data_IF_245239774559
#
_entry.id   IF_245239774559
#
_cell.length_a   1.000
_cell.length_b   1.000
_cell.length_c   1.000
_cell.angle_alpha   90.00
_cell.angle_beta   90.00
_cell.angle_gamma   90.00
#
_symmetry.space_group_name_H-M   'P 1'
#
loop_
_entity.id
_entity.type
_entity.pdbx_description
1 polymer ?
#
# COMPACT_ATOMS: atom_id res chain seq x y z
N UNK A 1 14.15 -11.38 4.91
CA UNK A 1 13.23 -10.57 4.59
C UNK A 1 12.16 -11.04 6.28
N UNK A 2 11.78 -12.25 5.69
CA UNK A 2 11.11 -12.54 7.31
C UNK A 2 9.38 -12.21 7.38
N UNK A 3 8.96 -12.12 6.18
CA UNK A 3 7.58 -11.52 5.67
C UNK A 3 6.55 -12.64 6.44
N UNK A 4 6.45 -12.64 7.23
CA UNK A 4 5.23 -14.23 7.98
C UNK A 4 3.85 -13.82 8.03
N UNK A 5 3.58 -12.96 7.65
CA UNK A 5 1.82 -12.33 7.47
C UNK A 5 1.70 -11.93 5.78
N UNK A 6 2.22 -12.45 4.94
CA UNK A 6 2.32 -12.18 3.71
C UNK A 6 1.79 -13.52 2.65
N UNK A 7 0.63 -13.05 2.16
CA UNK A 7 0.45 -13.97 1.34
C UNK A 7 0.02 -13.57 -0.03
N UNK A 8 0.00 -14.56 -0.91
CA UNK A 8 -0.58 -14.26 -2.28
C UNK A 8 -2.30 -14.27 -2.16
N UNK A 9 -3.28 -13.83 -2.68
CA UNK A 9 -4.76 -13.73 -2.55
C UNK A 9 -5.41 -15.10 -2.53
N UNK A 10 -4.76 -15.77 -3.81
CA UNK A 10 -4.84 -17.24 -4.45
C UNK A 10 -4.31 -18.32 -3.98
N UNK A 11 -3.87 -18.33 -2.99
CA UNK A 11 -3.33 -18.97 -1.77
C UNK A 11 -3.94 -19.59 -0.79
N UNK A 12 -3.72 -20.98 -0.57
CA UNK A 12 -4.70 -21.76 0.39
C UNK A 12 -4.59 -21.24 1.57
N UNK A 13 -5.24 -19.42 1.96
CA UNK A 13 -4.97 -19.01 3.48
C UNK A 13 -4.43 -19.67 4.35
N UNK A 14 -2.44 -19.33 4.26
CA UNK A 14 -1.98 -19.74 5.28
C UNK A 14 -1.84 -18.48 6.59
N UNK A 15 -2.50 -17.84 6.58
CA UNK A 15 -2.38 -16.75 7.09
C UNK A 15 -3.82 -16.24 7.74
N UNK A 16 -3.67 -15.42 8.82
CA UNK A 16 -5.09 -14.56 9.56
C UNK A 16 -5.51 -13.41 8.50
N UNK A 17 -6.32 -13.81 7.43
CA UNK A 17 -7.08 -12.48 6.68
C UNK A 17 -8.39 -11.73 7.01
N UNK A 18 -8.31 -10.31 7.20
CA UNK A 18 -9.70 -9.77 6.97
C UNK A 18 -10.71 -10.08 6.29
N UNK A 19 -12.38 -10.20 6.51
CA UNK A 19 -12.99 -9.75 5.05
C UNK A 19 -13.27 -8.73 4.49
N UNK A 20 -13.05 -8.16 3.73
CA UNK A 20 -13.45 -7.23 2.91
C UNK A 20 -15.05 -6.82 3.25
N UNK A 21 -15.06 -5.32 3.19
CA UNK A 21 -16.92 -4.86 3.16
C UNK A 21 -16.90 -3.94 2.62
N UNK A 22 -17.68 -3.91 1.56
CA UNK A 22 -18.27 -2.93 0.36
C UNK A 22 -19.30 -1.90 1.68
N UNK A 23 -19.06 -0.65 1.88
CA UNK A 23 -19.99 0.07 2.48
C UNK A 23 -20.79 1.48 1.55
N UNK A 24 -22.35 0.90 1.32
CA UNK A 24 -23.15 1.87 0.37
C UNK A 24 -23.29 3.03 1.37
N UNK A 25 -23.33 4.69 0.11
CA UNK A 25 -23.84 5.66 0.96
C UNK A 25 -25.27 5.85 2.33
N UNK A 26 -25.59 4.46 2.17
CA UNK A 26 -27.40 4.69 2.63
C UNK A 26 -26.62 3.76 4.07
N UNK A 27 -25.63 3.32 4.33
CA UNK A 27 -24.87 2.47 5.31
C UNK A 27 -24.74 1.23 4.84
N UNK A 28 -25.54 0.75 4.02
CA UNK A 28 -25.48 -0.81 3.63
C UNK A 28 -24.26 -1.46 3.65
N UNK A 29 -24.33 -2.43 3.91
CA UNK A 29 -22.73 -3.16 4.34
C UNK A 29 -22.76 -4.45 3.10
N UNK A 30 -21.88 -4.49 2.47
CA UNK A 30 -21.68 -6.04 1.82
C UNK A 30 -20.52 -6.34 1.47
N UNK A 31 -20.41 -8.04 2.28
CA UNK A 31 -19.32 -8.72 2.17
C UNK A 31 -18.95 -8.87 0.98
N UNK A 32 -17.44 -8.95 0.57
CA UNK A 32 -17.23 -9.38 -0.41
C UNK A 32 -16.15 -10.20 -0.98
N UNK A 33 -16.30 -11.06 -1.83
CA UNK A 33 -15.65 -12.20 -1.83
C UNK A 33 -15.33 -12.35 -3.47
N UNK A 34 -14.37 -12.03 -4.18
CA UNK A 34 -14.17 -11.81 -5.51
C UNK A 34 -14.01 -13.56 -5.88
N UNK A 35 -14.09 -14.16 -6.84
CA UNK A 35 -13.82 -15.16 -7.65
C UNK A 35 -12.92 -15.61 -7.89
N UNK A 36 -11.86 -16.69 -8.08
CA UNK A 36 -10.78 -16.55 -8.40
C UNK A 36 -9.72 -15.91 -10.05
N UNK A 37 -10.62 -16.17 -10.58
CA UNK A 37 -10.15 -15.50 -12.00
C UNK A 37 -10.22 -14.40 -11.87
N UNK A 38 -10.89 -13.35 -10.71
CA UNK A 38 -10.97 -12.28 -10.70
C UNK A 38 -9.64 -11.72 -9.81
N UNK A 39 -9.38 -12.76 -9.20
CA UNK A 39 -7.97 -12.28 -8.04
C UNK A 39 -6.81 -12.71 -8.74
N UNK A 40 -6.58 -13.60 -9.71
CA UNK A 40 -5.48 -13.70 -10.66
C UNK A 40 -5.12 -12.82 -11.86
N UNK A 41 -6.61 -12.18 -12.09
CA UNK A 41 -6.41 -10.98 -13.09
C UNK A 41 -5.44 -10.21 -12.85
N UNK A 42 -5.84 -9.36 -11.06
CA UNK A 42 -4.73 -8.77 -10.28
C UNK A 42 -3.45 -9.17 -10.46
N UNK A 43 -2.58 -10.28 -11.27
CA UNK A 43 -1.10 -10.44 -10.83
C UNK A 43 -0.16 -9.20 -11.25
N UNK A 44 -0.05 -9.12 -10.36
CA UNK A 44 0.78 -7.62 -10.35
C UNK A 44 0.38 -6.13 -10.15
N UNK A 45 -0.68 -6.08 -9.49
CA UNK A 45 -1.66 -5.50 -9.32
C UNK A 45 -2.70 -4.74 -8.39
N UNK A 46 -2.83 -6.12 -7.43
CA UNK A 46 -3.22 -5.72 -6.08
C UNK A 46 -3.84 -7.28 -5.94
N UNK A 47 -3.05 -8.39 -5.81
CA UNK A 47 -3.31 -10.11 -5.68
C UNK A 47 -2.23 -10.44 -3.99
N UNK A 48 -1.89 -9.38 -3.16
CA UNK A 48 -1.01 -9.71 -1.78
C UNK A 48 -1.99 -9.69 -1.00
N UNK A 49 -2.00 -10.06 0.26
CA UNK A 49 -2.52 -9.89 1.62
C UNK A 49 -1.21 -9.93 2.39
N UNK A 50 -1.02 -8.44 3.21
CA UNK A 50 0.16 -8.49 4.12
C UNK A 50 -0.28 -7.96 5.42
N UNK A 51 0.39 -8.16 6.85
CA UNK A 51 0.23 -6.90 7.29
C UNK A 51 0.50 -6.01 7.70
N UNK A 52 0.39 -4.81 8.73
CA UNK A 52 1.09 -3.54 8.51
C UNK A 52 2.50 -3.27 8.76
N UNK A 53 2.67 -4.59 9.31
CA UNK A 53 4.50 -4.55 9.42
C UNK A 53 5.18 -5.17 8.36
N UNK A 54 4.42 -6.36 7.90
CA UNK A 54 4.99 -6.58 6.46
C UNK A 54 5.30 -5.56 5.64
N UNK A 55 4.57 -4.82 5.35
CA UNK A 55 4.18 -4.11 4.39
C UNK A 55 5.00 -3.27 4.39
N UNK A 56 5.27 -2.53 5.37
CA UNK A 56 6.36 -1.55 6.00
C UNK A 56 7.69 -1.77 5.89
N UNK A 57 8.31 -2.88 6.31
CA UNK A 57 9.37 -3.99 6.17
C UNK A 57 9.60 -3.50 4.22
N UNK A 58 8.67 -4.61 3.76
CA UNK A 58 9.41 -4.57 2.49
C UNK A 58 9.11 -2.98 1.84
N UNK A 59 8.46 -2.54 1.85
CA UNK A 59 8.43 -1.19 1.45
C UNK A 59 9.85 -0.23 1.50
N UNK A 60 10.04 0.11 3.00
CA UNK A 60 11.30 0.11 3.79
C UNK A 60 12.84 -0.44 2.76
N UNK A 61 12.67 -1.75 3.06
CA UNK A 61 14.07 -2.31 2.33
C UNK A 61 13.80 -2.06 1.46
N UNK A 62 13.43 -2.16 0.16
CA UNK A 62 12.95 -1.58 -1.31
C UNK A 62 13.74 -0.12 -1.14
N UNK A 63 13.37 0.72 -0.13
CA UNK A 63 14.18 2.45 -0.37
C UNK A 63 15.34 2.77 0.38
N UNK A 64 15.80 1.74 0.76
CA UNK A 64 17.54 1.58 1.89
C UNK A 64 18.17 0.65 0.43
N UNK A 65 17.28 -0.02 -0.58
CA UNK A 65 18.23 -0.95 -1.25
C UNK A 65 18.61 -2.14 -0.44
N UNK A 66 18.25 -2.64 0.46
CA UNK A 66 18.85 -3.94 1.34
C UNK A 66 18.94 -5.02 0.30
N UNK A 67 17.26 -4.93 -0.67
CA UNK A 67 17.05 -5.97 -1.45
C UNK A 67 17.23 -5.98 -2.60
N UNK A 68 17.71 -4.92 -3.07
CA UNK A 68 17.98 -4.36 -4.24
C UNK A 68 19.38 -5.02 -5.03
N UNK A 69 20.17 -4.91 -3.42
CA UNK A 69 22.01 -5.06 -3.54
C UNK A 69 22.43 -3.17 -3.74
N UNK A 70 21.78 -2.60 -2.71
CA UNK A 70 22.38 -1.44 -2.22
C UNK A 70 21.69 0.14 -2.89
N UNK A 71 22.14 0.83 -2.22
CA UNK A 71 21.42 2.08 -1.83
C UNK A 71 21.22 3.08 -3.77
N UNK A 72 22.58 2.79 -4.72
CA UNK A 72 22.89 2.89 -5.82
C UNK A 72 21.33 2.67 -6.62
N UNK A 73 20.91 1.36 -6.74
CA UNK A 73 20.27 1.04 -7.30
C UNK A 73 18.72 1.15 -6.75
N UNK A 74 18.45 1.63 -5.61
CA UNK A 74 17.37 2.05 -4.93
C UNK A 74 17.16 3.57 -5.51
N UNK A 75 17.85 4.27 -5.58
CA UNK A 75 17.93 5.43 -6.69
C UNK A 75 17.45 5.42 -7.80
N UNK A 76 18.40 4.10 -8.78
CA UNK A 76 17.45 3.85 -9.98
C UNK A 76 16.14 3.72 -9.71
N UNK A 77 15.47 3.13 -9.39
CA UNK A 77 14.50 2.60 -9.14
C UNK A 77 12.95 3.79 -8.70
N UNK A 78 13.45 4.46 -7.06
CA UNK A 78 12.70 5.37 -7.27
C UNK A 78 13.02 6.67 -7.21
N UNK A 79 13.95 7.21 -7.61
CA UNK A 79 14.56 8.64 -7.73
C UNK A 79 15.27 9.04 -9.28
N UNK A 80 14.71 10.03 -9.87
CA UNK A 80 15.01 10.50 -11.10
C UNK A 80 15.90 12.22 -10.97
N UNK A 81 17.19 12.05 -11.55
CA UNK A 81 17.57 13.27 -11.53
C UNK A 81 16.76 14.42 -13.26
N UNK A 82 15.66 13.79 -13.82
CA UNK A 82 15.60 13.92 -14.72
C UNK A 82 14.73 15.37 -15.01
N UNK A 83 15.00 16.06 -15.71
CA UNK A 83 14.18 17.60 -15.54
C UNK A 83 12.67 17.95 -15.41
N UNK A 84 12.14 16.81 -15.64
CA UNK A 84 10.73 16.51 -16.04
C UNK A 84 10.75 14.97 -14.54
N UNK A 85 10.35 15.69 -13.58
CA UNK A 85 10.38 14.89 -12.65
C UNK A 85 8.70 14.21 -12.63
N UNK A 86 8.45 12.98 -12.83
CA UNK A 86 7.65 11.65 -12.39
C UNK A 86 7.48 12.13 -11.38
N UNK A 87 5.79 12.02 -11.47
CA UNK A 87 5.39 11.74 -10.16
C UNK A 87 5.15 10.48 -9.50
N UNK A 88 5.47 9.53 -10.34
CA UNK A 88 5.74 7.96 -9.93
C UNK A 88 7.08 6.75 -9.88
N UNK A 89 7.50 6.45 -9.14
CA UNK A 89 8.52 5.51 -9.41
C UNK A 89 8.48 4.23 -8.86
N UNK A 90 8.98 2.99 -9.59
CA UNK A 90 8.97 1.63 -8.83
C UNK A 90 7.48 1.22 -7.75
N UNK A 91 6.35 2.14 -8.02
CA UNK A 91 4.80 1.16 -7.47
C UNK A 91 5.04 2.43 -6.78
N UNK A 92 5.32 3.45 -6.10
CA UNK A 92 4.96 4.74 -5.25
C UNK A 92 5.17 5.94 -5.92
N UNK A 93 4.09 7.01 -5.56
CA UNK A 93 4.13 8.45 -6.00
C UNK A 93 5.16 9.14 -5.00
N UNK A 94 5.52 9.95 -5.55
CA UNK A 94 5.96 11.30 -4.98
C UNK A 94 5.16 11.94 -3.80
N UNK A 95 5.30 11.86 -2.95
CA UNK A 95 4.84 12.67 -2.38
C UNK A 95 4.81 14.20 -1.65
N UNK A 96 4.07 14.55 -0.22
CA UNK A 96 4.20 16.18 -0.43
C UNK A 96 5.16 16.70 0.55
N UNK A 97 5.45 15.89 1.31
CA UNK A 97 6.79 15.67 2.09
C UNK A 97 7.50 15.33 2.83
N UNK A 98 8.65 15.38 1.41
CA UNK A 98 9.60 14.62 1.04
C UNK A 98 9.50 12.73 1.63
N UNK A 99 8.31 12.34 1.09
CA UNK A 99 7.94 10.95 1.34
C UNK A 99 7.41 10.39 0.03
N UNK A 100 7.07 9.21 0.10
CA UNK A 100 6.90 8.19 -0.82
C UNK A 100 5.32 7.59 -0.51
N UNK A 101 4.23 7.40 -1.47
CA UNK A 101 2.99 7.13 -1.26
C UNK A 101 2.95 6.01 -2.16
N UNK A 102 1.74 5.44 -1.26
CA UNK A 102 1.28 4.41 -2.61
C UNK A 102 -0.23 4.42 -1.59
N UNK A 103 -1.30 3.82 -2.24
CA UNK A 103 -2.61 3.55 -2.23
C UNK A 103 -3.25 2.11 -2.94
N UNK A 104 -4.27 0.99 -2.17
CA UNK A 104 -4.86 0.24 -3.14
C UNK A 104 -6.47 0.40 -2.72
N UNK A 105 -7.30 0.21 -3.24
CA UNK A 105 -8.62 -0.33 -3.55
C UNK A 105 -8.91 -1.41 -3.84
N UNK A 106 -9.58 -2.60 -3.22
CA UNK A 106 -9.89 -3.53 -3.78
C UNK A 106 -10.83 -4.61 -2.85
N UNK A 107 -11.77 -5.22 -3.35
CA UNK A 107 -12.91 -5.66 -2.77
C UNK A 107 -13.29 -5.40 -1.38
N UNK A 108 -13.35 -4.26 -1.08
CA UNK A 108 -13.63 -4.05 0.20
C UNK A 108 -12.31 -3.46 1.27
N UNK A 109 -11.24 -3.62 0.97
CA UNK A 109 -9.85 -3.49 1.10
C UNK A 109 -9.88 -1.76 0.80
N UNK A 110 -9.04 -0.81 1.46
CA UNK A 110 -8.23 0.34 1.43
C UNK A 110 -7.10 0.29 2.10
N UNK A 111 -6.18 0.73 1.46
CA UNK A 111 -4.50 0.19 2.35
C UNK A 111 -4.32 1.88 1.51
N UNK A 112 -3.63 2.47 2.63
CA UNK A 112 -2.43 3.75 2.46
C UNK A 112 -1.23 3.83 3.36
N UNK A 113 -0.36 4.09 2.50
CA UNK A 113 1.50 3.93 2.63
C UNK A 113 1.93 5.56 2.19
N UNK A 114 2.00 6.30 3.40
CA UNK A 114 3.22 7.44 3.53
C UNK A 114 4.13 6.87 4.34
N UNK A 115 6.06 6.88 3.51
CA UNK A 115 7.11 6.86 4.26
C UNK A 115 7.92 7.25 3.71
N UNK A 116 8.66 8.15 4.94
CA UNK A 116 9.85 8.71 4.28
C UNK A 116 10.80 8.50 3.01
N UNK A 117 11.63 9.28 2.63
CA UNK A 117 12.00 8.98 1.80
C UNK A 117 13.58 8.29 1.95
N UNK A 118 14.06 8.22 3.33
CA UNK A 118 14.81 6.94 3.69
C UNK A 118 14.26 5.53 4.46
N UNK A 119 13.00 5.67 4.63
CA UNK A 119 12.08 4.17 4.79
C UNK A 119 12.17 4.19 6.13
N UNK A 120 12.54 5.33 7.26
CA UNK A 120 12.79 4.81 8.53
C UNK A 120 11.02 5.37 9.38
N UNK A 121 10.53 5.98 8.92
CA UNK A 121 9.32 6.65 9.29
C UNK A 121 8.10 6.49 8.59
N UNK A 122 6.83 5.39 9.02
CA UNK A 122 5.35 5.62 7.70
C UNK A 122 4.46 5.40 8.82
N UNK A 123 3.32 6.19 7.76
CA UNK A 123 2.04 6.17 8.21
C UNK A 123 1.52 4.68 7.50
N UNK A 124 1.27 4.15 7.99
CA UNK A 124 0.75 2.48 7.43
C UNK A 124 -0.79 2.32 7.76
N UNK A 125 -2.12 2.46 6.88
CA UNK A 125 -3.28 2.21 7.21
C UNK A 125 -4.03 1.54 6.44
N UNK A 126 -4.63 -0.10 7.13
CA UNK A 126 -5.40 -0.70 6.57
C UNK A 126 -6.88 -0.87 6.65
N UNK A 127 -7.48 -1.15 5.55
CA UNK A 127 -8.95 -0.69 6.05
C UNK A 127 -9.66 -1.68 5.90
N UNK A 128 -10.45 -3.00 6.21
CA UNK A 128 -11.42 -3.77 5.70
C UNK A 128 -12.83 -3.51 5.15
N UNK A 129 -13.00 -2.21 5.67
CA UNK A 129 -13.75 -1.44 5.17
C UNK A 129 -13.91 -0.41 4.02
N UNK A 130 -14.76 -0.12 2.87
CA UNK A 130 -14.69 0.79 1.94
C UNK A 130 -15.48 1.08 1.75
N UNK A 131 -15.81 2.38 2.14
CA UNK A 131 -17.02 3.35 1.76
C UNK A 131 -17.05 4.26 0.36
N UNK A 132 -18.44 3.89 -0.37
CA UNK A 132 -18.57 4.47 -2.02
C UNK A 132 -18.69 6.06 -1.48
N UNK A 133 -18.52 6.35 -2.86
CA UNK A 133 -18.30 7.50 -3.11
C UNK A 133 -17.65 9.03 -1.99
N UNK A 134 -17.00 8.11 -1.07
CA UNK A 134 -16.20 9.28 0.36
C UNK A 134 -14.86 9.27 -0.02
N UNK A 135 -13.78 10.53 0.61
CA UNK A 135 -12.46 10.55 0.48
C UNK A 135 -12.23 10.47 1.83
N UNK A 136 -12.99 10.11 2.92
CA UNK A 136 -13.00 10.36 4.47
C UNK A 136 -11.72 9.92 4.50
N UNK A 137 -11.41 8.47 4.72
CA UNK A 137 -10.14 8.03 4.98
C UNK A 137 -8.66 8.32 4.28
N UNK A 138 -9.00 8.45 2.98
CA UNK A 138 -7.66 9.59 2.25
C UNK A 138 -7.53 11.04 3.01
N UNK A 139 -8.43 11.59 3.08
CA UNK A 139 -8.40 12.93 4.02
C UNK A 139 -7.87 12.98 5.53
N UNK A 140 -7.70 11.79 6.10
CA UNK A 140 -7.39 11.67 7.72
C UNK A 140 -6.09 10.77 6.93
N UNK A 141 -5.55 10.26 6.27
CA UNK A 141 -4.44 9.78 6.13
C UNK A 141 -3.33 10.69 6.02
N UNK A 142 -4.19 12.22 4.82
CA UNK A 142 -3.26 12.99 4.89
C UNK A 142 -3.19 13.99 5.70
N UNK A 143 -3.89 14.38 6.68
CA UNK A 143 -3.49 14.61 7.94
C UNK A 143 -2.79 14.53 9.28
N UNK A 144 -3.09 13.25 8.98
CA UNK A 144 -1.93 12.54 10.10
C UNK A 144 -0.43 12.51 9.35
N UNK A 145 -0.74 12.43 8.06
CA UNK A 145 1.07 12.43 7.25
C UNK A 145 1.67 13.55 7.84
N UNK A 146 0.46 14.73 7.72
CA UNK A 146 1.26 16.11 7.96
C UNK A 146 1.63 16.15 9.52
N UNK A 147 1.21 15.40 10.78
CA UNK A 147 1.57 15.50 11.72
C UNK A 147 2.80 14.68 12.23
N UNK A 148 2.61 13.23 11.66
CA UNK A 148 3.79 12.31 12.20
C UNK A 148 5.49 12.65 11.12
N UNK A 149 4.81 12.85 9.94
CA UNK A 149 6.33 13.05 9.02
C UNK A 149 6.67 14.07 8.57
N UNK A 150 6.36 15.40 9.01
CA UNK A 150 7.10 16.49 8.85
C UNK A 150 8.16 16.50 9.95
#
# INVERSE_FOLDING_TARGET
>A
MGLKETEFAYDKQATDRATGYMISADGTTSKQDPNEATVQSELGTGQVYMSVMDYYRIISELLTGNILGGQEKANQLFYSTAPNSAKYYGGLYVGNVNDRTANGYGYGFQDHIRISNDGKKALVIFSNERHSGTKTLLNEVANLEAQLLN
#
